data_IF_889624716861
#
_entry.id   IF_889624716861
#
_cell.length_a   1.000
_cell.length_b   1.000
_cell.length_c   1.000
_cell.angle_alpha   90.00
_cell.angle_beta   90.00
_cell.angle_gamma   90.00
#
_symmetry.space_group_name_H-M   'P 1'
#
loop_
_entity.id
_entity.type
_entity.pdbx_description
1 polymer ?
#
# COMPACT_ATOMS: atom_id res chain seq x y z
N UNK A 1 -1.78 5.37 8.80
CA UNK A 1 -3.01 4.55 8.67
C UNK A 1 -3.84 4.15 9.46
N UNK A 2 -5.02 3.50 9.74
CA UNK A 2 -5.46 2.94 11.05
C UNK A 2 -5.29 1.20 11.04
N UNK A 3 -4.64 0.82 12.27
CA UNK A 3 -4.34 -0.35 12.87
C UNK A 3 -6.31 -0.91 13.20
N UNK A 4 -6.04 -2.39 13.43
CA UNK A 4 -6.93 -3.69 13.91
C UNK A 4 -7.12 -2.72 15.44
N UNK A 5 -6.64 -2.42 15.96
CA UNK A 5 -6.69 -1.91 17.18
C UNK A 5 -7.35 -0.49 17.72
N UNK A 6 -7.18 0.28 16.42
CA UNK A 6 -7.79 1.41 16.22
C UNK A 6 -6.65 2.55 16.63
N UNK A 7 -5.15 2.10 17.00
CA UNK A 7 -3.92 2.92 16.97
C UNK A 7 -3.73 3.38 15.05
N UNK A 8 -3.37 4.83 15.44
CA UNK A 8 -2.64 5.37 14.03
C UNK A 8 -1.29 5.17 13.95
N UNK A 9 -0.96 4.82 12.77
CA UNK A 9 0.66 4.05 12.53
C UNK A 9 1.02 5.28 11.11
N UNK A 10 2.18 5.95 11.15
CA UNK A 10 2.68 6.13 10.23
C UNK A 10 3.36 5.20 9.01
N UNK A 11 3.85 5.56 8.00
CA UNK A 11 4.69 4.71 6.81
C UNK A 11 4.01 3.13 6.85
N UNK A 12 3.17 2.71 7.20
CA UNK A 12 2.41 1.64 6.85
C UNK A 12 2.51 1.34 5.35
N UNK A 13 2.34 2.23 4.48
CA UNK A 13 2.27 2.24 3.24
C UNK A 13 2.84 3.56 1.89
N UNK A 14 3.79 3.03 0.81
CA UNK A 14 4.49 3.87 0.32
C UNK A 14 3.35 3.62 -1.26
N UNK A 15 3.88 4.80 -1.90
CA UNK A 15 3.35 4.86 -3.29
C UNK A 15 4.53 5.89 -4.51
N UNK A 16 4.80 5.46 -5.57
CA UNK A 16 5.56 6.06 -6.18
C UNK A 16 4.72 7.12 -7.29
N UNK A 17 5.09 8.42 -6.73
CA UNK A 17 4.50 9.73 -6.83
C UNK A 17 4.94 9.69 -8.39
N UNK A 18 5.99 9.59 -9.12
CA UNK A 18 6.53 10.10 -10.01
C UNK A 18 7.52 8.93 -10.65
N UNK A 19 6.96 7.73 -10.72
CA UNK A 19 7.77 6.46 -10.77
C UNK A 19 9.05 7.08 -12.10
N UNK A 20 10.19 6.14 -12.29
CA UNK A 20 11.46 6.17 -13.50
C UNK A 20 10.46 5.97 -14.70
N UNK A 21 10.90 5.97 -16.14
CA UNK A 21 10.11 6.40 -17.30
C UNK A 21 10.44 4.98 -17.87
N UNK A 22 10.86 3.93 -17.45
CA UNK A 22 10.46 2.24 -17.85
C UNK A 22 9.63 1.96 -17.22
N UNK A 23 8.90 2.35 -16.04
CA UNK A 23 8.04 1.55 -15.02
C UNK A 23 6.99 2.83 -14.77
N UNK A 24 6.10 3.19 -15.84
CA UNK A 24 5.23 4.51 -15.90
C UNK A 24 3.85 3.52 -15.15
N UNK A 25 3.76 2.29 -15.22
CA UNK A 25 2.64 1.76 -14.53
C UNK A 25 2.31 1.76 -13.32
N UNK A 26 3.00 1.47 -12.43
CA UNK A 26 3.30 1.79 -10.82
C UNK A 26 2.61 3.15 -10.49
N UNK A 27 2.33 4.72 -11.18
CA UNK A 27 2.14 5.67 -10.79
C UNK A 27 1.29 5.57 -10.01
N UNK A 28 0.75 5.78 -9.39
CA UNK A 28 -0.50 5.88 -8.46
C UNK A 28 -0.90 4.73 -7.29
N UNK A 29 0.06 4.07 -7.66
CA UNK A 29 -0.25 2.50 -6.83
C UNK A 29 0.03 2.72 -5.18
N UNK A 30 -0.51 2.14 -5.01
CA UNK A 30 -0.07 1.47 -3.03
C UNK A 30 0.78 0.51 -2.90
N UNK A 31 1.69 0.62 -2.58
CA UNK A 31 2.88 -0.84 -2.24
C UNK A 31 2.68 -0.80 -0.73
N UNK A 32 2.43 -2.22 -0.44
CA UNK A 32 3.09 -2.70 1.17
C UNK A 32 4.38 -3.51 1.44
N UNK A 33 4.96 -3.36 2.68
CA UNK A 33 5.34 -4.77 2.88
C UNK A 33 5.11 -6.18 3.02
N UNK A 34 4.99 -6.62 1.91
CA UNK A 34 4.39 -8.27 2.33
C UNK A 34 4.80 -8.95 3.59
N UNK A 35 5.96 -8.67 4.32
CA UNK A 35 6.14 -9.49 5.44
C UNK A 35 5.71 -8.44 6.54
N UNK A 36 4.92 -7.74 6.39
CA UNK A 36 4.18 -6.80 7.71
C UNK A 36 2.58 -6.93 7.06
N UNK A 37 2.18 -7.79 6.05
CA UNK A 37 0.91 -7.47 5.79
C UNK A 37 0.41 -9.05 5.55
N UNK A 38 -0.48 -9.64 6.31
CA UNK A 38 -0.97 -11.02 5.73
C UNK A 38 -1.98 -11.36 4.60
N UNK A 39 -2.91 -9.94 4.65
CA UNK A 39 -3.78 -9.84 3.38
C UNK A 39 -4.01 -8.45 3.20
N UNK A 40 -3.89 -8.18 2.04
CA UNK A 40 -4.68 -6.81 1.06
C UNK A 40 -6.03 -6.99 0.47
N UNK A 41 -7.11 -6.11 0.74
CA UNK A 41 -8.63 -6.05 -0.12
C UNK A 41 -8.75 -5.13 -0.47
N UNK A 42 -9.24 -4.82 -1.78
CA UNK A 42 -9.66 -3.40 -2.29
C UNK A 42 -11.16 -3.58 -2.47
N UNK A 43 -11.42 -2.55 -2.17
CA UNK A 43 -13.17 -2.22 -2.17
C UNK A 43 -14.14 -4.06 -1.55
N UNK A 44 -13.39 -4.55 -0.09
CA UNK A 44 -14.24 -5.45 0.32
C UNK A 44 -13.16 -6.91 -0.18
N UNK A 45 -12.30 -7.21 -1.48
CA UNK A 45 -12.16 -8.33 -1.95
C UNK A 45 -10.93 -8.28 -1.83
N UNK A 46 -10.29 -9.32 -2.13
CA UNK A 46 -8.85 -9.87 -1.97
C UNK A 46 -8.05 -9.29 -3.16
N UNK A 47 -7.00 -8.67 -2.95
CA UNK A 47 -6.17 -8.81 -4.74
C UNK A 47 -4.88 -9.56 -4.68
#
# INVERSE_FOLDING_TARGET
GVLKDGSLRDDIAWAYRDPIAEMPKIKGLIAFYPQAVDRIHLDGQPV
#
